data_IF_224295960944
#
_entry.id   IF_224295960944
#
_cell.length_a   1.000
_cell.length_b   1.000
_cell.length_c   1.000
_cell.angle_alpha   90.00
_cell.angle_beta   90.00
_cell.angle_gamma   90.00
#
_symmetry.space_group_name_H-M   'P 1'
#
loop_
_entity.id
_entity.type
_entity.pdbx_description
1 polymer ?
#
# COMPACT_ATOMS: atom_id res chain seq x y z
N UNK A 1 24.66 1.30 4.94
CA UNK A 1 23.91 -0.02 3.79
C UNK A 1 23.30 -0.60 5.39
N UNK A 2 21.71 0.12 5.53
CA UNK A 2 20.83 -0.69 6.36
C UNK A 2 20.63 -2.16 5.61
N UNK A 3 20.18 -3.45 7.02
CA UNK A 3 20.01 -4.20 6.19
C UNK A 3 18.54 -4.62 6.34
N UNK A 4 18.31 -5.38 5.21
CA UNK A 4 17.07 -5.81 4.97
C UNK A 4 16.36 -6.15 6.10
N UNK A 5 16.42 -6.61 6.96
CA UNK A 5 15.77 -6.81 8.18
C UNK A 5 15.18 -5.52 8.40
N UNK A 6 16.46 -4.58 8.63
CA UNK A 6 15.77 -3.26 9.42
C UNK A 6 15.12 -2.59 8.65
N UNK A 7 15.02 -2.55 7.32
CA UNK A 7 14.17 -2.42 5.98
C UNK A 7 13.14 -2.54 6.69
N UNK A 8 12.93 -4.21 6.74
CA UNK A 8 11.60 -4.93 7.25
C UNK A 8 10.78 -4.21 7.98
N UNK A 9 11.18 -4.09 9.38
CA UNK A 9 11.25 -3.59 10.37
C UNK A 9 10.86 -2.58 10.91
N UNK A 10 11.82 -1.55 10.15
CA UNK A 10 11.11 -0.13 10.13
C UNK A 10 10.19 0.30 9.48
N UNK A 11 9.98 0.04 8.36
CA UNK A 11 9.15 0.44 7.13
C UNK A 11 7.90 -0.02 8.18
N UNK A 12 7.40 -1.45 8.79
CA UNK A 12 6.43 -1.99 9.03
C UNK A 12 6.26 -0.99 10.86
N UNK A 13 6.80 -0.81 11.24
CA UNK A 13 6.65 0.35 12.56
C UNK A 13 6.12 1.42 11.86
N UNK A 14 6.81 2.17 11.03
CA UNK A 14 6.60 3.25 10.66
C UNK A 14 5.20 3.63 10.20
N UNK A 15 4.98 2.63 9.01
CA UNK A 15 3.46 2.45 8.71
C UNK A 15 2.35 2.08 9.78
N UNK A 16 2.69 1.51 10.79
CA UNK A 16 1.62 1.18 12.11
C UNK A 16 1.45 2.74 12.73
N UNK A 17 2.61 3.10 12.49
CA UNK A 17 2.57 4.48 13.71
C UNK A 17 1.59 5.55 12.58
N UNK A 18 1.80 5.19 11.59
CA UNK A 18 0.78 6.09 10.45
C UNK A 18 -0.43 5.83 10.83
N UNK A 19 -0.94 5.00 11.02
CA UNK A 19 -2.03 4.45 11.47
C UNK A 19 -3.07 3.17 10.55
N UNK A 20 -1.53 2.78 9.58
CA UNK A 20 -2.63 1.07 9.25
C UNK A 20 -2.78 0.12 9.96
N UNK A 21 -3.26 -1.11 9.60
CA UNK A 21 -3.52 -2.12 10.36
C UNK A 21 -2.74 -2.90 10.56
N UNK A 22 -2.10 -3.77 11.05
CA UNK A 22 -0.99 -4.22 11.69
C UNK A 22 -0.71 -5.27 10.58
N UNK A 23 -1.76 -6.24 9.65
CA UNK A 23 -1.27 -7.03 8.66
C UNK A 23 -1.56 -5.82 7.46
N UNK A 24 -1.91 -5.06 7.15
CA UNK A 24 -1.38 -3.97 5.81
C UNK A 24 0.04 -3.99 6.32
N UNK A 25 0.71 -3.43 7.49
CA UNK A 25 1.96 -2.86 7.68
C UNK A 25 2.94 -3.95 7.64
N UNK A 26 2.81 -5.13 8.05
CA UNK A 26 3.30 -6.28 7.46
C UNK A 26 3.62 -6.16 6.05
N UNK A 27 2.36 -6.20 4.92
CA UNK A 27 3.09 -5.93 3.41
C UNK A 27 3.71 -5.01 2.99
N UNK A 28 3.72 -3.80 3.73
CA UNK A 28 4.54 -2.85 3.46
C UNK A 28 6.12 -2.83 3.83
N UNK A 29 6.35 -3.72 4.84
CA UNK A 29 7.48 -4.10 5.21
C UNK A 29 8.31 -5.27 4.04
N UNK A 30 7.59 -5.91 3.93
CA UNK A 30 8.17 -7.27 3.00
C UNK A 30 8.44 -6.55 1.38
N UNK A 31 7.33 -5.41 1.50
CA UNK A 31 7.28 -4.76 -0.22
C UNK A 31 8.43 -3.81 -0.21
N UNK A 32 9.00 -3.33 1.11
CA UNK A 32 10.40 -1.86 0.70
C UNK A 32 11.16 -2.91 1.04
N UNK A 33 11.39 -4.35 1.64
CA UNK A 33 12.73 -4.90 1.33
C UNK A 33 12.41 -5.17 0.27
N UNK A 34 11.86 -5.43 -0.18
CA UNK A 34 11.91 -6.29 -2.06
C UNK A 34 12.13 -4.85 -2.67
N UNK A 35 11.23 -3.85 -2.84
CA UNK A 35 11.85 -2.60 -3.15
C UNK A 35 13.50 -2.55 -3.47
N UNK A 36 13.96 -2.19 -2.53
CA UNK A 36 15.28 -2.27 -2.03
C UNK A 36 16.32 -3.29 -2.39
N UNK A 37 15.98 -4.68 -2.30
CA UNK A 37 16.58 -5.59 -2.48
C UNK A 37 16.67 -5.64 -4.44
N UNK A 38 15.80 -4.88 -5.24
CA UNK A 38 15.87 -4.70 -6.58
C UNK A 38 16.53 -3.41 -6.90
N UNK A 39 17.10 -2.75 -6.13
CA UNK A 39 17.34 -1.51 -6.19
C UNK A 39 16.95 -0.17 -6.59
N UNK A 40 15.31 -0.48 -6.21
CA UNK A 40 14.05 0.53 -6.37
C UNK A 40 14.26 1.48 -5.00
N UNK A 41 14.27 2.81 -4.89
CA UNK A 41 14.15 3.17 -3.85
C UNK A 41 12.40 3.20 -2.65
N UNK A 42 12.74 2.13 -2.11
CA UNK A 42 11.14 1.85 -1.49
C UNK A 42 11.64 2.57 -0.22
N UNK A 43 12.03 2.38 0.33
CA UNK A 43 12.17 3.50 1.66
C UNK A 43 12.14 4.73 1.84
N UNK A 44 12.74 5.81 0.55
CA UNK A 44 12.22 6.88 -0.10
C UNK A 44 11.13 7.33 -0.14
N UNK A 45 10.82 6.50 -0.89
CA UNK A 45 8.81 6.28 -1.61
C UNK A 45 7.75 6.20 -0.54
N UNK A 46 8.57 5.24 0.58
CA UNK A 46 7.43 5.60 1.60
C UNK A 46 7.54 6.76 2.88
N UNK A 47 8.45 7.06 2.75
CA UNK A 47 8.71 8.09 3.75
C UNK A 47 8.07 9.37 3.18
N UNK A 48 8.39 9.30 2.07
CA UNK A 48 7.46 10.93 1.25
C UNK A 48 6.22 10.18 1.13
N UNK A 49 5.38 9.07 0.59
CA UNK A 49 3.96 8.99 0.80
C UNK A 49 3.58 9.07 2.53
N UNK A 50 3.92 8.51 3.32
CA UNK A 50 3.68 8.41 4.85
C UNK A 50 3.12 9.93 5.27
N UNK A 51 4.30 11.37 4.55
CA UNK A 51 4.36 12.34 4.96
C UNK A 51 3.33 13.19 3.82
N UNK A 52 2.86 12.71 3.08
CA UNK A 52 1.94 13.16 1.82
C UNK A 52 0.68 12.46 2.72
N UNK A 53 0.19 11.36 3.04
CA UNK A 53 -1.48 11.07 3.79
C UNK A 53 -1.13 11.59 5.10
N UNK A 54 -0.50 12.06 5.51
CA UNK A 54 -0.73 13.11 6.68
C UNK A 54 -1.32 14.54 7.03
N UNK A 55 -0.93 14.56 5.58
CA UNK A 55 -1.93 16.21 4.76
C UNK A 55 -3.15 15.39 4.24
N UNK A 56 -2.86 15.10 2.98
CA UNK A 56 -4.47 14.70 2.39
C UNK A 56 -5.04 13.13 2.79
N UNK A 57 -5.41 12.79 3.97
CA UNK A 57 -6.10 11.61 3.88
C UNK A 57 -6.58 10.85 2.69
N UNK A 58 -6.29 9.54 2.74
CA UNK A 58 -7.02 8.83 1.24
C UNK A 58 -7.75 7.74 1.73
N UNK A 59 -8.95 7.31 0.87
CA UNK A 59 -9.45 6.17 0.85
C UNK A 59 -9.52 4.92 1.35
N UNK A 60 -10.06 4.06 1.98
CA UNK A 60 -9.82 2.93 1.68
C UNK A 60 -10.62 1.97 0.71
N UNK A 61 -10.10 2.00 0.02
CA UNK A 61 -11.27 0.39 -0.85
C UNK A 61 -11.56 -0.35 -0.30
N UNK A 62 -13.37 -0.56 -0.06
CA UNK A 62 -13.66 -1.32 0.44
C UNK A 62 -14.04 -2.85 -0.31
N UNK A 63 -14.26 -2.55 -1.60
CA UNK A 63 -14.70 -3.75 -2.28
C UNK A 63 -14.54 -2.91 -3.69
N UNK A 64 -13.74 -3.94 -4.50
CA UNK A 64 -13.86 -3.80 -6.15
C UNK A 64 -14.81 -4.32 -6.85
N UNK A 65 -15.24 -3.15 -7.52
CA UNK A 65 -16.27 -3.54 -8.84
C UNK A 65 -15.80 -2.90 -10.23
N UNK A 66 -16.93 -2.78 -11.28
CA UNK A 66 -16.53 -2.60 -12.23
C UNK A 66 -16.27 -0.75 -12.42
N UNK A 67 -16.75 -0.52 -11.33
CA UNK A 67 -16.25 1.35 -11.51
C UNK A 67 -16.14 1.74 -10.46
N UNK A 68 -14.96 1.73 -9.63
CA UNK A 68 -14.59 2.49 -8.51
C UNK A 68 -14.51 3.77 -8.71
N UNK A 69 -15.32 4.80 -8.00
CA UNK A 69 -15.01 5.81 -7.51
C UNK A 69 -14.80 6.59 -6.37
N UNK A 70 -13.68 7.39 -6.04
CA UNK A 70 -13.31 7.79 -4.16
C UNK A 70 -14.96 8.70 -3.87
N UNK A 71 -14.89 8.60 -2.79
CA UNK A 71 -16.10 9.60 -2.24
C UNK A 71 -15.85 10.83 -2.20
N UNK A 72 -14.56 11.36 -1.72
CA UNK A 72 -13.92 12.42 -1.07
C UNK A 72 -13.21 13.10 -2.06
N UNK A 73 -11.86 12.31 -2.20
CA UNK A 73 -10.88 12.56 -2.71
C UNK A 73 -9.90 11.35 -3.46
N UNK A 74 -8.96 10.40 -3.10
CA UNK A 74 -8.21 9.40 -3.65
C UNK A 74 -7.94 8.39 -3.19
N UNK A 75 -8.02 6.91 -3.39
CA UNK A 75 -8.00 5.75 -2.97
C UNK A 75 -6.72 5.38 -2.86
N UNK A 76 -6.48 4.77 -0.94
CA UNK A 76 -5.03 4.86 -0.60
C UNK A 76 -4.38 3.39 -1.80
N UNK A 77 -3.18 3.60 -2.62
CA UNK A 77 -2.52 2.83 -3.01
C UNK A 77 -2.45 1.44 -2.52
N UNK A 78 -1.85 1.67 -1.55
CA UNK A 78 -1.61 0.59 -0.53
C UNK A 78 -2.71 -0.15 -0.33
N UNK A 79 -3.72 0.04 0.16
CA UNK A 79 -4.92 -0.53 0.35
C UNK A 79 -5.43 -1.02 -1.19
N UNK A 80 -5.39 -0.39 -2.03
CA UNK A 80 -6.35 -1.09 -3.17
C UNK A 80 -5.00 -2.22 -4.00
N UNK A 81 -3.45 -2.16 -3.77
CA UNK A 81 -3.00 -3.32 -3.85
C UNK A 81 -3.22 -4.84 -3.40
N UNK A 82 -2.92 -4.45 -1.82
CA UNK A 82 -3.90 -5.28 -1.37
C UNK A 82 -4.91 -6.03 -1.54
N UNK A 83 -6.04 -4.82 -1.64
CA UNK A 83 -7.44 -5.61 -2.24
C UNK A 83 -7.36 -5.93 -3.50
N UNK A 84 -6.68 -5.77 -4.38
CA UNK A 84 -6.23 -6.19 -5.85
C UNK A 84 -5.45 -7.95 -5.69
N UNK A 85 -5.01 -7.73 -4.59
CA UNK A 85 -4.24 -9.56 -4.18
C UNK A 85 -5.22 -10.53 -3.60
N UNK A 86 -5.42 -9.37 -3.13
CA UNK A 86 -6.99 -10.64 -2.43
C UNK A 86 -8.13 -10.86 -3.04
N UNK A 87 -8.39 -10.20 -3.94
CA UNK A 87 -9.72 -10.39 -5.06
C UNK A 87 -9.50 -10.97 -6.43
N UNK A 88 -7.88 -11.83 -6.19
CA UNK A 88 -7.37 -11.62 -7.82
C UNK A 88 -8.35 -12.77 -8.82
N UNK A 89 -8.91 -13.71 -8.51
CA UNK A 89 -9.76 -14.69 -8.93
C UNK A 89 -11.58 -14.07 -9.45
N UNK A 90 -12.02 -12.89 -8.74
CA UNK A 90 -12.30 -12.01 -8.99
C UNK A 90 -12.73 -11.12 -9.93
N UNK A 91 -11.53 -10.29 -9.91
CA UNK A 91 -10.98 -9.61 -10.96
C UNK A 91 -11.05 -10.12 -12.16
N UNK A 92 -10.36 -11.49 -12.82
CA UNK A 92 -10.30 -12.13 -13.62
C UNK A 92 -11.60 -12.28 -14.43
N UNK A 93 -12.82 -12.50 -13.91
CA UNK A 93 -14.40 -12.27 -13.92
C UNK A 93 -14.72 -11.11 -14.62
N UNK A 94 -14.08 -9.93 -14.00
CA UNK A 94 -14.84 -8.72 -14.49
C UNK A 94 -14.55 -8.11 -15.35
N UNK A 95 -12.80 -8.66 -16.23
CA UNK A 95 -12.20 -7.79 -17.15
C UNK A 95 -11.96 -6.69 -17.57
N UNK A 96 -12.22 -5.76 -17.23
CA UNK A 96 -12.25 -4.41 -17.19
C UNK A 96 -12.67 -4.06 -16.09
N UNK A 97 -12.08 -2.74 -15.65
CA UNK A 97 -12.40 -2.19 -14.05
C UNK A 97 -11.81 -1.10 -14.37
N UNK A 98 -12.55 0.09 -13.89
CA UNK A 98 -12.27 1.46 -14.10
C UNK A 98 -12.20 2.00 -12.84
N UNK A 99 -10.65 2.77 -12.40
CA UNK A 99 -11.02 3.56 -11.22
C UNK A 99 -10.70 5.32 -11.41
#
# INVERSE_FOLDING_TARGET
MQSFSEIDTTSKRASKAAGFAWGIAEEIGKNMRNLEMFGLPGIKNLNLYLQKIKKNPTEKLKKIEKKNKPKSKEFCPIYCGTAFLDNCKKLETLKLIKF
#
